data_IF_759961536211
#
_entry.id   IF_759961536211
#
_cell.length_a   1.000
_cell.length_b   1.000
_cell.length_c   1.000
_cell.angle_alpha   90.00
_cell.angle_beta   90.00
_cell.angle_gamma   90.00
#
_symmetry.space_group_name_H-M   'P 1'
#
loop_
_entity.id
_entity.type
_entity.pdbx_description
1 polymer ?
#
# COMPACT_ATOMS: atom_id res chain seq x y z
N UNK A 1 24.08 -14.30 -34.03
CA UNK A 1 23.58 -13.42 -33.63
C UNK A 1 22.25 -13.76 -32.77
N UNK A 2 22.25 -13.36 -31.43
CA UNK A 2 21.40 -13.35 -30.44
C UNK A 2 21.37 -12.38 -29.73
N UNK A 3 20.17 -12.25 -28.83
CA UNK A 3 19.04 -12.02 -29.17
C UNK A 3 18.00 -10.64 -29.45
N UNK A 4 16.67 -11.14 -29.00
CA UNK A 4 15.43 -10.31 -29.25
C UNK A 4 15.56 -9.83 -28.09
N UNK A 5 15.52 -9.08 -27.33
CA UNK A 5 15.08 -8.44 -25.95
C UNK A 5 14.07 -7.63 -25.60
N UNK A 6 12.93 -8.74 -26.17
CA UNK A 6 11.99 -7.81 -25.58
C UNK A 6 11.73 -8.37 -23.78
N UNK A 7 11.54 -6.85 -23.29
CA UNK A 7 11.40 -7.30 -21.89
C UNK A 7 10.15 -7.98 -21.15
N UNK A 8 10.55 -8.76 -20.86
CA UNK A 8 9.14 -9.63 -20.45
C UNK A 8 8.80 -9.10 -19.37
N UNK A 9 7.19 -8.22 -19.52
CA UNK A 9 7.11 -7.59 -18.32
C UNK A 9 6.71 -9.10 -17.31
N UNK A 10 6.94 -9.12 -16.19
CA UNK A 10 6.75 -9.50 -15.14
C UNK A 10 5.14 -9.32 -14.82
N UNK A 11 4.82 -10.74 -15.26
CA UNK A 11 3.17 -10.92 -14.91
C UNK A 11 2.93 -10.99 -13.37
N UNK A 12 2.34 -9.78 -12.73
CA UNK A 12 1.57 -9.91 -11.64
C UNK A 12 0.48 -10.26 -11.80
N UNK A 13 -0.52 -11.10 -10.72
CA UNK A 13 -1.40 -11.25 -10.37
C UNK A 13 -2.28 -10.47 -8.78
N UNK A 14 -2.77 -9.95 -9.56
CA UNK A 14 -3.68 -9.31 -8.06
C UNK A 14 -5.09 -10.18 -7.97
N UNK A 15 -5.52 -10.50 -6.78
CA UNK A 15 -5.98 -11.29 -6.36
C UNK A 15 -6.63 -10.92 -5.07
N UNK A 16 -7.98 -11.43 -4.72
CA UNK A 16 -8.17 -11.77 -3.19
C UNK A 16 -7.42 -12.24 -2.33
N UNK A 17 -7.14 -11.49 -0.85
CA UNK A 17 -6.39 -12.09 0.42
C UNK A 17 -7.37 -13.16 0.84
N UNK A 18 -6.83 -14.50 0.75
CA UNK A 18 -7.00 -15.68 2.33
C UNK A 18 -6.59 -15.39 3.55
N UNK A 19 -7.34 -15.77 4.53
CA UNK A 19 -6.40 -16.37 5.55
C UNK A 19 -5.46 -16.93 5.56
N UNK A 20 -4.92 -18.08 4.49
CA UNK A 20 -3.69 -18.62 4.11
C UNK A 20 -2.72 -17.75 3.48
N UNK A 21 -3.10 -16.82 3.00
CA UNK A 21 -1.93 -15.69 2.57
C UNK A 21 -1.26 -15.23 3.78
N UNK A 22 -1.53 -15.12 5.01
CA UNK A 22 -1.32 -14.16 5.98
C UNK A 22 0.50 -14.94 6.14
N UNK A 23 0.80 -16.24 6.29
CA UNK A 23 2.33 -16.73 6.39
C UNK A 23 2.91 -16.02 5.61
N UNK A 24 2.71 -15.42 4.22
CA UNK A 24 3.45 -15.30 3.40
C UNK A 24 3.42 -13.70 3.10
N UNK A 25 2.57 -13.18 3.80
CA UNK A 25 2.32 -11.45 4.00
C UNK A 25 3.24 -11.13 5.48
N UNK A 26 3.14 -11.68 6.18
CA UNK A 26 4.16 -11.53 7.29
C UNK A 26 5.44 -11.38 7.74
N UNK A 27 6.00 -12.02 6.87
CA UNK A 27 7.73 -11.61 6.93
C UNK A 27 7.89 -10.26 6.50
N UNK A 28 7.30 -9.86 5.05
CA UNK A 28 7.82 -8.52 4.55
C UNK A 28 6.99 -7.59 4.95
N UNK A 29 5.67 -8.27 5.95
CA UNK A 29 5.05 -6.58 6.47
C UNK A 29 6.12 -6.51 7.77
N UNK A 30 6.01 -7.48 8.32
CA UNK A 30 7.01 -7.35 9.94
C UNK A 30 7.93 -6.85 9.57
N UNK A 31 8.77 -6.79 8.47
CA UNK A 31 10.38 -6.53 7.94
C UNK A 31 10.09 -4.73 7.79
N UNK A 32 8.90 -4.53 7.11
CA UNK A 32 8.45 -2.91 6.62
C UNK A 32 8.19 -2.25 7.85
N UNK A 33 7.66 -2.83 8.66
CA UNK A 33 7.01 -2.07 9.68
C UNK A 33 8.44 -2.52 11.26
N UNK A 34 8.96 -2.91 11.62
CA UNK A 34 10.54 -2.82 12.02
C UNK A 34 11.00 -2.03 11.57
N UNK A 35 11.31 -2.21 10.32
CA UNK A 35 12.42 -0.71 9.92
C UNK A 35 12.14 0.62 10.13
N UNK A 36 10.36 1.00 10.25
CA UNK A 36 10.19 1.98 10.87
C UNK A 36 10.21 3.19 10.12
N UNK A 37 10.28 3.28 8.30
CA UNK A 37 10.95 4.54 7.52
C UNK A 37 9.56 4.80 6.84
N UNK A 38 8.42 4.11 7.00
CA UNK A 38 7.44 4.27 6.03
C UNK A 38 5.90 4.34 6.13
N UNK A 39 5.35 3.51 7.68
CA UNK A 39 4.37 3.16 8.60
C UNK A 39 4.53 3.41 9.62
N UNK A 40 3.03 4.18 10.24
CA UNK A 40 2.51 4.47 11.73
C UNK A 40 2.60 3.42 12.54
N UNK A 41 2.82 2.12 12.35
CA UNK A 41 2.50 1.58 13.28
C UNK A 41 3.78 1.05 14.70
N UNK A 42 3.79 0.45 15.65
CA UNK A 42 4.39 0.54 16.40
C UNK A 42 5.65 -0.86 15.79
N UNK A 43 6.82 -0.11 15.95
CA UNK A 43 7.48 -1.01 15.26
C UNK A 43 7.83 -2.78 15.69
N UNK A 44 7.62 -2.54 17.16
CA UNK A 44 7.10 -3.77 17.54
C UNK A 44 6.06 -4.99 17.53
N UNK A 45 5.26 -4.34 16.44
CA UNK A 45 4.36 -4.74 16.67
C UNK A 45 3.55 -6.39 15.97
N UNK A 46 2.84 -6.98 16.76
CA UNK A 46 2.61 -8.78 16.83
C UNK A 46 2.25 -9.49 15.49
N UNK A 47 2.28 -10.63 15.32
CA UNK A 47 1.42 -11.15 14.23
C UNK A 47 0.14 -10.83 13.97
N UNK A 48 -0.62 -11.39 15.03
CA UNK A 48 -2.28 -11.55 15.05
C UNK A 48 -3.07 -10.13 15.07
N UNK A 49 -1.90 -9.22 16.03
CA UNK A 49 -2.62 -7.75 15.90
C UNK A 49 -2.41 -6.87 14.95
N UNK A 50 -1.44 -7.14 13.89
CA UNK A 50 -1.28 -6.79 12.33
C UNK A 50 -1.96 -7.60 11.52
N UNK A 51 -2.48 -8.78 11.55
CA UNK A 51 -3.31 -9.34 10.78
C UNK A 51 -4.75 -8.83 11.40
N UNK A 52 -5.01 -8.60 12.37
CA UNK A 52 -6.21 -7.87 12.63
C UNK A 52 -6.33 -6.55 12.19
N UNK A 53 -5.44 -5.66 12.08
CA UNK A 53 -4.82 -4.64 11.37
C UNK A 53 -5.18 -4.46 10.15
N UNK A 54 -4.42 -5.26 9.38
CA UNK A 54 -4.40 -5.04 7.86
C UNK A 54 -5.62 -6.08 6.71
N UNK A 55 -6.09 -7.12 7.53
CA UNK A 55 -7.07 -7.82 6.97
C UNK A 55 -8.68 -7.11 7.51
N UNK A 56 -9.09 -6.49 7.53
CA UNK A 56 -10.40 -5.82 7.41
C UNK A 56 -11.74 -6.91 7.10
N UNK A 57 -12.55 -6.77 7.64
CA UNK A 57 -13.55 -6.99 6.90
C UNK A 57 -14.79 -6.82 6.09
N UNK A 58 -15.29 -7.17 5.47
CA UNK A 58 -16.49 -6.60 4.47
C UNK A 58 -17.26 -5.55 5.34
N UNK A 59 -17.46 -4.81 3.89
CA UNK A 59 -17.85 -4.50 3.09
C UNK A 59 -15.79 -3.74 2.55
N UNK A 60 -14.66 -3.85 3.29
CA UNK A 60 -13.12 -3.18 2.89
C UNK A 60 -12.43 -4.58 2.41
N UNK A 61 -11.32 -4.91 1.73
CA UNK A 61 -10.89 -5.39 1.09
C UNK A 61 -9.22 -5.58 1.17
N UNK A 62 -8.99 -6.72 1.31
CA UNK A 62 -7.62 -7.02 1.18
C UNK A 62 -6.92 -7.73 0.10
N UNK A 63 -6.15 -7.74 -0.80
CA UNK A 63 -5.17 -8.38 -1.64
C UNK A 63 -4.31 -8.47 -1.77
N UNK A 64 -3.73 -9.58 -2.60
CA UNK A 64 -2.38 -9.80 -2.43
C UNK A 64 -2.01 -9.92 -3.85
N UNK A 65 -0.36 -9.37 -4.24
CA UNK A 65 0.11 -9.49 -5.57
C UNK A 65 1.03 -10.51 -5.54
N UNK A 66 0.34 -11.71 -6.70
CA UNK A 66 1.35 -12.40 -7.04
C UNK A 66 1.78 -12.85 -7.97
N UNK A 67 3.13 -13.18 -8.18
CA UNK A 67 4.11 -13.10 -8.88
C UNK A 67 3.73 -14.39 -10.31
N UNK A 68 4.72 -14.39 -11.21
CA UNK A 68 4.37 -15.66 -12.10
C UNK A 68 4.75 -17.18 -11.69
N UNK A 69 5.85 -17.13 -10.35
CA UNK A 69 6.21 -18.41 -9.62
C UNK A 69 5.15 -18.64 -8.70
N UNK A 70 3.60 -17.92 -8.60
CA UNK A 70 2.86 -18.24 -7.66
C UNK A 70 3.70 -17.79 -5.97
N UNK A 71 4.39 -16.98 -5.82
CA UNK A 71 4.85 -15.95 -4.75
C UNK A 71 3.67 -14.74 -4.47
N UNK A 72 3.65 -15.09 -2.72
CA UNK A 72 3.01 -13.38 -2.61
C UNK A 72 4.37 -12.21 -2.43
N UNK A 73 3.91 -11.62 -3.34
CA UNK A 73 5.10 -10.17 -3.64
C UNK A 73 4.66 -8.87 -3.39
N UNK A 74 3.45 -8.70 -2.66
CA UNK A 74 3.02 -7.53 -2.12
C UNK A 74 1.68 -7.95 -1.62
N UNK A 75 1.13 -6.80 -0.35
CA UNK A 75 -0.41 -6.63 -0.09
C UNK A 75 -1.03 -5.15 -0.34
N UNK A 76 -2.34 -5.24 -0.35
CA UNK A 76 -2.78 -4.18 -0.27
C UNK A 76 -4.02 -4.26 1.03
N UNK A 77 -4.55 -3.47 1.71
CA UNK A 77 -6.16 -3.12 2.06
C UNK A 77 -6.53 -1.92 1.17
N UNK A 78 -7.71 -2.06 1.18
CA UNK A 78 -8.92 -0.06 1.01
C UNK A 78 -10.06 -0.81 1.87
N UNK A 79 -10.58 0.61 2.06
CA UNK A 79 -11.31 0.85 3.26
C UNK A 79 -12.06 2.07 2.83
N UNK A 80 -13.14 2.24 3.50
CA UNK A 80 -14.23 3.71 3.49
C UNK A 80 -12.98 4.18 4.71
N UNK A 81 -12.82 5.68 4.29
CA UNK A 81 -11.56 6.15 4.90
C UNK A 81 -11.88 7.10 6.46
N UNK A 82 -13.35 6.96 6.36
CA UNK A 82 -13.98 7.81 7.79
C UNK A 82 -15.54 7.13 7.67
N UNK A 83 -16.42 7.23 8.66
CA UNK A 83 -17.56 6.53 9.21
C UNK A 83 -18.94 7.81 8.18
N UNK A 84 -19.83 7.25 8.20
CA UNK A 84 -20.83 8.33 7.85
C UNK A 84 -20.68 9.24 6.74
N UNK A 85 -20.80 10.42 7.57
CA UNK A 85 -21.01 11.57 6.23
C UNK A 85 -19.37 11.60 5.14
N UNK A 86 -18.71 11.00 5.57
CA UNK A 86 -17.33 10.90 5.34
C UNK A 86 -17.35 9.83 4.23
N UNK A 87 -18.33 8.59 4.54
CA UNK A 87 -17.76 7.10 4.02
C UNK A 87 -17.53 6.94 2.54
N UNK A 88 -18.05 8.26 1.49
CA UNK A 88 -17.60 8.37 -0.11
C UNK A 88 -16.65 8.81 -0.38
N UNK A 89 -15.45 8.33 0.96
CA UNK A 89 -14.26 8.77 0.63
C UNK A 89 -13.49 7.38 1.08
N UNK A 90 -12.64 6.99 0.25
CA UNK A 90 -12.00 5.65 0.52
C UNK A 90 -10.56 5.92 0.71
N UNK A 91 -9.86 4.88 1.67
CA UNK A 91 -8.33 4.43 1.91
C UNK A 91 -7.92 3.57 1.35
N UNK A 92 -6.60 3.50 1.36
CA UNK A 92 -6.31 2.05 0.88
C UNK A 92 -4.21 2.41 1.65
N UNK A 93 -4.01 1.02 1.78
CA UNK A 93 -2.52 0.86 2.31
C UNK A 93 -1.71 0.21 1.54
N UNK A 94 -0.60 -0.18 1.19
CA UNK A 94 0.13 -1.01 0.33
C UNK A 94 1.70 -1.45 1.14
N UNK A 95 2.03 -2.55 1.20
CA UNK A 95 3.10 -3.18 1.49
C UNK A 95 3.65 -4.27 0.34
N UNK A 96 4.87 -4.05 -0.31
CA UNK A 96 5.89 -4.75 -1.39
C UNK A 96 6.67 -5.25 -0.29
N UNK A 97 6.73 -6.51 -1.21
CA UNK A 97 8.41 -7.34 -0.20
C UNK A 97 9.75 -6.48 -1.30
N UNK A 98 9.98 -6.01 -0.01
CA UNK A 98 11.80 -5.40 -0.41
C UNK A 98 12.75 -6.25 -1.47
N UNK A 99 12.27 -7.39 -1.27
CA UNK A 99 13.33 -8.20 -2.26
C UNK A 99 12.45 -8.47 -3.91
N UNK A 100 11.40 -7.73 -3.97
CA UNK A 100 10.26 -7.72 -5.22
C UNK A 100 10.11 -6.45 -5.93
N UNK A 101 10.96 -5.07 -4.60
CA UNK A 101 10.84 -3.99 -5.03
C UNK A 101 11.32 -3.39 -7.15
N UNK A 102 10.33 -2.33 -7.14
CA UNK A 102 10.73 -1.94 -8.43
C UNK A 102 10.52 -2.77 -9.72
N UNK A 103 9.15 -3.84 -9.59
CA UNK A 103 9.14 -4.80 -10.63
C UNK A 103 7.50 -4.24 -10.76
N UNK A 104 7.08 -2.85 -10.34
CA UNK A 104 5.73 -2.21 -10.54
C UNK A 104 5.15 -3.42 -9.90
N UNK A 105 4.90 -4.00 -8.84
CA UNK A 105 4.18 -4.48 -8.19
C UNK A 105 3.06 -3.14 -7.29
N UNK A 106 4.41 -2.40 -6.33
CA UNK A 106 2.93 -1.21 -5.48
C UNK A 106 2.45 -0.68 -7.01
N UNK A 107 2.90 -0.29 -7.78
CA UNK A 107 1.37 0.55 -9.17
C UNK A 107 0.58 -0.96 -9.38
N UNK A 108 0.89 -1.76 -9.44
CA UNK A 108 0.03 -2.83 -9.62
C UNK A 108 -1.52 -2.49 -8.53
N UNK A 109 -0.80 -3.03 -7.00
CA UNK A 109 -1.84 -2.75 -6.45
C UNK A 109 -2.36 -1.62 -6.07
N UNK A 110 -2.01 -0.39 -6.15
CA UNK A 110 -2.52 1.00 -6.34
C UNK A 110 -3.78 1.30 -7.43
N UNK A 111 -3.22 0.90 -8.90
CA UNK A 111 -4.21 0.27 -9.80
C UNK A 111 -5.74 -0.47 -9.46
N UNK A 112 -5.37 -1.17 -8.94
CA UNK A 112 -6.31 -2.26 -8.51
C UNK A 112 -6.96 -1.82 -7.26
N UNK A 113 -6.63 -1.05 -6.52
CA UNK A 113 -7.33 -0.25 -5.32
C UNK A 113 -8.43 1.05 -5.88
N UNK A 114 -7.48 1.61 -6.90
CA UNK A 114 -8.57 2.77 -7.16
C UNK A 114 -9.46 2.41 -8.81
N UNK A 115 -9.95 0.90 -9.08
CA UNK A 115 -10.77 0.98 -10.43
C UNK A 115 -11.74 0.13 -8.80
N UNK A 116 -11.47 -1.03 -7.60
CA UNK A 116 -12.63 -1.38 -6.69
C UNK A 116 -12.80 0.07 -6.55
N UNK A 117 -12.41 1.23 -6.26
CA UNK A 117 -13.29 2.45 -5.32
C UNK A 117 -13.83 2.72 -6.27
N UNK A 118 -13.78 2.92 -7.69
CA UNK A 118 -14.55 3.42 -8.20
C UNK A 118 -15.58 2.81 -8.65
N UNK A 119 -15.58 1.34 -8.73
CA UNK A 119 -16.64 0.43 -8.98
C UNK A 119 -17.47 0.53 -7.50
N UNK A 120 -16.90 0.30 -6.34
CA UNK A 120 -17.79 0.53 -5.13
C UNK A 120 -18.48 2.00 -4.84
N UNK A 121 -18.39 3.05 -5.95
CA UNK A 121 -18.94 4.23 -5.38
C UNK A 121 -18.18 5.32 -4.85
N UNK A 122 -16.78 5.23 -4.44
CA UNK A 122 -16.38 6.14 -3.89
C UNK A 122 -16.60 7.31 -5.13
N UNK A 123 -15.96 8.59 -4.62
CA UNK A 123 -16.34 9.59 -5.02
C UNK A 123 -14.02 10.18 -5.19
N UNK A 124 -13.84 9.57 -4.04
CA UNK A 124 -12.26 10.25 -4.18
C UNK A 124 -11.53 8.88 -2.80
N UNK A 125 -9.99 9.61 -3.10
CA UNK A 125 -9.21 8.27 -2.36
C UNK A 125 -8.30 8.94 -1.44
N UNK A 126 -8.65 8.44 -0.36
CA UNK A 126 -7.35 9.90 0.98
C UNK A 126 -6.54 8.96 0.96
N UNK A 127 -4.65 9.14 1.19
CA UNK A 127 -4.00 8.66 2.52
C UNK A 127 -3.37 9.78 3.18
N UNK A 128 -4.22 9.41 4.50
CA UNK A 128 -3.74 9.84 5.78
C UNK A 128 -2.72 10.51 5.81
N UNK A 129 -1.57 9.37 6.19
CA UNK A 129 -0.20 9.70 6.52
C UNK A 129 0.80 9.03 5.70
N UNK A 130 1.31 9.64 4.90
CA UNK A 130 2.70 9.28 3.67
C UNK A 130 4.06 9.61 4.33
N UNK A 131 4.87 9.20 4.63
CA UNK A 131 6.32 9.90 5.43
C UNK A 131 6.75 10.37 4.15
N UNK A 132 6.93 11.37 4.18
CA UNK A 132 7.93 12.73 3.07
C UNK A 132 8.70 12.09 2.49
N UNK A 133 9.55 11.16 3.49
CA UNK A 133 11.07 10.80 3.52
C UNK A 133 10.59 9.27 2.19
N UNK A 134 9.34 9.08 1.90
CA UNK A 134 9.46 8.06 1.12
C UNK A 134 9.15 7.89 -0.13
N UNK A 135 10.53 8.79 -0.76
CA UNK A 135 10.01 9.54 -2.37
C UNK A 135 9.89 8.33 -3.40
N UNK A 136 9.89 7.39 -3.16
CA UNK A 136 9.28 6.40 -4.35
C UNK A 136 7.67 6.33 -3.88
N UNK A 137 6.92 5.99 -2.63
CA UNK A 137 5.69 5.87 -2.56
C UNK A 137 5.38 7.10 -3.39
N UNK A 138 5.89 8.45 -2.63
CA UNK A 138 4.77 10.01 -2.80
C UNK A 138 5.50 10.10 -4.64
N UNK A 139 6.03 9.68 -5.44
CA UNK A 139 6.20 10.04 -6.94
C UNK A 139 5.55 8.93 -7.49
N UNK A 140 5.38 8.13 -7.15
CA UNK A 140 4.21 6.39 -7.35
C UNK A 140 3.18 6.89 -7.49
N UNK A 141 2.44 7.81 -6.67
CA UNK A 141 1.05 8.17 -6.31
C UNK A 141 0.77 9.51 -7.04
N UNK A 142 1.94 10.68 -6.67
CA UNK A 142 1.56 11.48 -7.81
C UNK A 142 1.70 11.20 -8.95
N UNK A 143 2.34 10.44 -9.74
CA UNK A 143 2.08 9.70 -11.48
C UNK A 143 0.41 9.04 -11.44
N UNK A 144 -0.19 8.68 -10.34
CA UNK A 144 -1.01 7.97 -10.49
C UNK A 144 -2.27 9.07 -10.12
N UNK A 145 -2.01 10.52 -10.43
CA UNK A 145 -3.23 11.56 -9.94
C UNK A 145 -3.55 11.83 -8.62
N UNK A 146 -2.57 11.27 -7.95
CA UNK A 146 -2.73 12.00 -5.96
C UNK A 146 -2.03 13.21 -6.11
N UNK A 147 -2.71 13.95 -4.97
CA UNK A 147 -2.51 15.49 -4.81
C UNK A 147 -1.44 15.57 -3.39
N UNK A 148 -0.39 15.93 -3.10
CA UNK A 148 -0.15 16.35 -1.70
C UNK A 148 -1.13 17.40 -1.72
N UNK A 149 -2.32 17.18 -0.31
CA UNK A 149 -3.29 18.07 -0.11
C UNK A 149 -2.84 19.20 1.21
N UNK A 150 -1.64 18.49 2.34
CA UNK A 150 -0.76 19.26 2.76
C UNK A 150 -0.24 18.43 3.67
N UNK A 151 1.04 18.98 3.89
CA UNK A 151 1.94 17.95 5.23
C UNK A 151 2.16 18.86 6.48
N UNK A 152 1.82 17.53 7.31
CA UNK A 152 1.81 18.25 8.90
C UNK A 152 3.14 17.76 9.37
N UNK A 153 4.13 18.85 9.52
CA UNK A 153 5.42 18.57 9.98
C UNK A 153 5.78 18.07 11.22
N UNK A 154 6.93 17.38 11.07
CA UNK A 154 7.30 16.81 12.52
C UNK A 154 6.69 15.32 12.89
N UNK A 155 5.50 14.89 11.99
CA UNK A 155 4.64 14.20 12.66
C UNK A 155 5.07 12.61 12.37
N UNK A 156 6.57 12.43 12.18
CA UNK A 156 7.07 11.15 11.84
C UNK A 156 7.96 10.94 12.28
N UNK A 157 8.38 9.98 13.38
CA UNK A 157 9.93 10.03 13.85
C UNK A 157 10.63 8.63 13.07
N UNK A 158 11.00 9.24 12.26
CA UNK A 158 12.00 8.50 11.09
C UNK A 158 13.34 8.10 12.22
N UNK A 159 13.57 6.54 12.32
CA UNK A 159 14.96 6.05 12.91
C UNK A 159 16.47 6.90 13.13
N UNK A 160 16.79 7.05 11.17
CA UNK A 160 17.97 7.69 10.85
C UNK A 160 17.59 9.14 10.90
N UNK A 161 16.15 9.55 9.95
CA UNK A 161 16.33 11.22 9.80
C UNK A 161 15.82 12.24 10.54
N UNK A 162 15.77 11.51 12.01
CA UNK A 162 14.72 12.20 13.33
C UNK A 162 13.18 12.72 13.17
N UNK A 163 12.87 13.88 13.00
CA UNK A 163 11.42 13.72 12.86
C UNK A 163 11.36 14.78 11.33
N UNK A 164 10.01 14.11 10.98
CA UNK A 164 9.68 14.26 9.49
C UNK A 164 8.05 14.33 9.13
N UNK A 165 8.18 14.90 7.99
CA UNK A 165 6.34 15.40 7.81
C UNK A 165 5.67 14.03 7.15
N UNK A 166 4.27 14.28 7.51
CA UNK A 166 3.43 13.23 6.91
C UNK A 166 2.57 14.28 6.28
N UNK A 167 2.37 13.80 4.55
CA UNK A 167 1.90 14.06 3.89
C UNK A 167 0.51 13.52 3.88
N UNK A 168 -0.76 14.42 3.63
CA UNK A 168 -1.76 13.80 3.35
C UNK A 168 -2.10 13.82 2.01
N UNK A 169 -2.37 12.89 1.09
CA UNK A 169 -2.65 12.60 -0.19
C UNK A 169 -3.77 12.61 -0.38
N UNK A 170 -4.94 13.27 -1.73
CA UNK A 170 -5.89 12.91 -2.19
C UNK A 170 -6.09 12.72 -3.49
N UNK A 171 -7.07 11.93 -4.29
CA UNK A 171 -6.93 11.71 -5.70
C UNK A 171 -8.58 11.74 -5.61
N UNK A 172 -9.61 12.68 -6.53
CA UNK A 172 -10.78 12.19 -7.04
C UNK A 172 -11.13 10.64 -8.25
N UNK A 173 -12.36 10.45 -7.83
CA UNK A 173 -12.79 8.76 -8.48
C UNK A 173 -13.43 9.17 -10.14
#
# INVERSE_FOLDING_TARGET
MAPAGILERVRIEIREATAGDWPAVWPFFHAIVAAGETFTYPPELGAEEARGWWMPEPPNRTVVAVDAAGAVVGTAKMNRNQAGNGAHVASASYMVDPAHGGRGVGRALVEDSLRWAKAAGFRGMQFNAVVETNAHAVRLYEELGFRIVGTVPEAFRHPVLGYTGLHVMYRPL
#
